data_IF_905511772804
#
_entry.id   IF_905511772804
#
_cell.length_a   1.000
_cell.length_b   1.000
_cell.length_c   1.000
_cell.angle_alpha   90.00
_cell.angle_beta   90.00
_cell.angle_gamma   90.00
#
_symmetry.space_group_name_H-M   'P 1'
#
loop_
_entity.id
_entity.type
_entity.pdbx_description
1 polymer ?
#
# COMPACT_ATOMS: atom_id res chain seq x y z
N UNK A 1 8.18 -22.80 16.63
CA UNK A 1 7.40 -21.26 16.35
C UNK A 1 7.20 -21.48 15.06
N UNK A 2 5.72 -21.63 14.23
CA UNK A 2 5.75 -21.28 13.06
C UNK A 2 5.42 -19.98 12.31
N UNK A 3 6.44 -19.47 11.46
CA UNK A 3 6.31 -17.95 11.30
C UNK A 3 4.72 -17.92 10.83
N UNK A 4 3.77 -16.99 11.06
CA UNK A 4 2.65 -16.47 10.84
C UNK A 4 2.80 -15.39 9.54
N UNK A 5 3.05 -15.30 8.42
CA UNK A 5 3.56 -14.13 7.82
C UNK A 5 2.09 -13.98 7.41
N UNK A 6 1.14 -13.02 8.19
CA UNK A 6 0.14 -12.59 7.55
C UNK A 6 0.31 -10.80 7.41
N UNK A 7 1.92 -10.90 7.64
CA UNK A 7 1.50 -8.67 7.32
C UNK A 7 0.60 -8.03 8.88
N UNK A 8 0.90 -6.95 8.87
CA UNK A 8 0.74 -5.90 9.54
C UNK A 8 0.45 -4.70 8.48
N UNK A 9 -0.63 -3.94 8.77
CA UNK A 9 -1.26 -2.98 7.80
C UNK A 9 -1.77 -1.42 8.48
N UNK A 10 -1.64 -0.27 8.47
CA UNK A 10 -2.45 0.41 9.17
C UNK A 10 -2.47 1.52 7.58
N UNK A 11 -3.90 2.09 8.10
CA UNK A 11 -4.92 2.69 6.84
C UNK A 11 -5.29 3.95 7.45
N UNK A 12 -5.39 5.30 6.81
CA UNK A 12 -5.73 6.38 6.69
C UNK A 12 -6.53 7.21 5.46
N UNK A 13 -7.48 7.32 5.88
CA UNK A 13 -7.85 8.43 4.42
C UNK A 13 -8.50 9.57 4.48
N UNK A 14 -7.93 10.41 3.97
CA UNK A 14 -8.52 11.84 3.54
C UNK A 14 -8.51 12.22 2.48
N UNK A 15 -9.29 13.57 2.36
CA UNK A 15 -9.61 13.96 0.39
C UNK A 15 -9.44 13.11 -0.14
N UNK A 16 -10.14 12.30 0.13
CA UNK A 16 -10.14 10.55 -1.33
C UNK A 16 -8.86 10.28 -1.98
N UNK A 17 -7.63 10.35 -0.58
CA UNK A 17 -6.77 9.39 -0.70
C UNK A 17 -6.45 8.63 0.24
N UNK A 18 -6.20 7.44 -0.18
CA UNK A 18 -5.80 6.32 1.00
C UNK A 18 -4.54 6.20 1.55
N UNK A 19 -3.83 6.32 2.26
CA UNK A 19 -2.82 6.44 2.80
C UNK A 19 -2.75 4.56 3.47
N UNK A 20 -1.33 3.87 2.99
CA UNK A 20 -1.37 2.59 3.87
C UNK A 20 0.35 2.69 4.10
N UNK A 21 0.06 2.00 5.14
CA UNK A 21 1.50 1.17 5.59
C UNK A 21 1.81 -0.19 5.40
N UNK A 22 2.25 -0.84 5.24
CA UNK A 22 2.51 -2.73 5.41
C UNK A 22 3.61 -2.52 6.47
N UNK A 23 3.75 -3.36 7.20
CA UNK A 23 5.25 -4.04 7.54
C UNK A 23 5.02 -5.27 8.01
N UNK A 24 6.10 -6.08 7.49
CA UNK A 24 6.65 -7.87 7.33
C UNK A 24 6.08 -8.03 6.39
N UNK A 25 6.38 -9.52 6.18
CA UNK A 25 5.93 -10.74 4.83
C UNK A 25 4.36 -10.68 5.29
N UNK A 26 3.76 -10.92 3.71
CA UNK A 26 2.46 -10.90 3.55
C UNK A 26 2.32 -12.52 3.29
N UNK A 27 1.43 -13.89 3.56
CA UNK A 27 1.06 -14.68 3.13
C UNK A 27 -0.41 -14.70 1.97
N UNK A 28 -0.72 -15.53 1.41
CA UNK A 28 -2.14 -15.23 0.43
C UNK A 28 -3.43 -15.22 1.90
N UNK A 29 -2.98 -15.61 2.64
CA UNK A 29 -4.41 -15.21 3.86
C UNK A 29 -4.14 -13.85 4.59
N UNK A 30 -3.19 -13.21 4.57
CA UNK A 30 -2.69 -11.69 5.19
C UNK A 30 -2.88 -11.12 4.19
N UNK A 31 -2.88 -11.28 2.61
CA UNK A 31 -3.39 -10.84 1.42
C UNK A 31 -4.89 -10.90 0.97
N UNK A 32 -5.76 -11.76 1.83
CA UNK A 32 -6.98 -11.72 1.34
C UNK A 32 -7.43 -10.94 2.32
N UNK A 33 -7.83 -11.41 3.52
CA UNK A 33 -7.90 -10.16 5.33
C UNK A 33 -7.40 -8.86 4.61
N UNK A 34 -6.52 -8.30 4.41
CA UNK A 34 -5.76 -6.73 3.82
C UNK A 34 -6.73 -6.17 2.35
N UNK A 35 -7.17 -7.18 1.73
CA UNK A 35 -8.04 -6.75 0.61
C UNK A 35 -9.96 -6.27 1.35
N UNK A 36 -10.05 -7.33 2.24
CA UNK A 36 -11.29 -7.62 2.73
C UNK A 36 -11.10 -6.11 3.51
N UNK A 37 -10.58 -5.69 4.17
CA UNK A 37 -10.32 -4.74 4.94
C UNK A 37 -10.21 -3.28 4.35
N UNK A 38 -9.48 -2.99 3.14
CA UNK A 38 -9.80 -2.34 2.22
C UNK A 38 -11.07 -1.77 1.59
N UNK A 39 -11.64 -3.26 1.05
CA UNK A 39 -12.77 -2.48 0.44
C UNK A 39 -13.91 -2.35 1.83
N UNK A 40 -14.02 -3.10 2.80
CA UNK A 40 -14.90 -2.27 3.97
C UNK A 40 -14.78 -0.99 4.32
N UNK A 41 -13.31 -0.38 4.33
CA UNK A 41 -12.52 0.99 5.30
C UNK A 41 -13.50 1.58 3.70
N UNK A 42 -13.10 1.54 2.41
CA UNK A 42 -13.43 2.28 1.26
C UNK A 42 -14.82 2.16 0.92
N UNK A 43 -15.71 1.58 1.46
CA UNK A 43 -16.94 1.27 1.23
C UNK A 43 -17.58 2.11 2.15
N UNK A 44 -17.30 2.69 3.41
CA UNK A 44 -17.60 3.25 4.48
C UNK A 44 -16.97 5.17 3.54
N UNK A 45 -16.41 4.94 2.69
CA UNK A 45 -16.32 6.61 2.55
C UNK A 45 -17.28 7.34 1.86
N UNK A 46 -17.94 8.53 2.18
CA UNK A 46 -19.05 9.14 1.02
C UNK A 46 -18.37 9.40 0.01
N UNK A 47 -17.60 9.64 -0.52
CA UNK A 47 -16.42 10.24 -1.59
C UNK A 47 -16.14 8.95 -2.17
N UNK A 48 -15.57 8.44 -3.26
CA UNK A 48 -14.72 7.41 -3.91
C UNK A 48 -13.39 7.94 -3.87
N UNK A 49 -12.37 7.10 -3.45
CA UNK A 49 -11.38 7.35 -3.22
C UNK A 49 -10.50 7.36 -4.49
N UNK A 50 -9.88 8.09 -5.38
CA UNK A 50 -9.55 8.41 -6.56
C UNK A 50 -7.60 8.09 -6.72
N UNK A 51 -7.22 8.09 -5.43
CA UNK A 51 -5.62 8.14 -5.10
C UNK A 51 -5.35 7.10 -4.37
N UNK A 52 -4.23 6.87 -3.99
CA UNK A 52 -3.30 5.97 -2.96
C UNK A 52 -2.10 6.33 -2.88
N UNK A 53 -1.34 6.18 -1.33
CA UNK A 53 0.23 6.79 -1.23
C UNK A 53 0.63 5.08 -0.19
N UNK A 54 0.88 4.31 -0.23
CA UNK A 54 1.22 3.44 0.09
C UNK A 54 3.12 3.49 0.67
N UNK A 55 3.12 3.65 1.67
CA UNK A 55 4.76 3.31 2.35
C UNK A 55 5.29 1.62 2.73
N UNK A 56 6.08 1.74 2.10
CA UNK A 56 6.72 -0.26 1.83
C UNK A 56 7.57 -0.49 2.71
N UNK A 57 8.49 0.94 3.26
CA UNK A 57 9.46 0.96 3.80
C UNK A 57 9.41 -0.36 4.73
N UNK A 58 8.77 -0.61 5.39
CA UNK A 58 8.68 -2.09 6.27
C UNK A 58 8.28 -3.00 5.82
N UNK A 59 7.88 -3.44 4.13
CA UNK A 59 7.06 -4.05 4.12
C UNK A 59 8.41 -5.37 3.53
N UNK A 60 8.22 -6.49 3.69
CA UNK A 60 9.08 -7.51 3.25
C UNK A 60 8.96 -8.16 1.94
N UNK A 61 9.61 -8.03 1.17
CA UNK A 61 9.54 -9.17 0.08
C UNK A 61 10.61 -10.14 -0.24
N UNK A 62 10.53 -11.20 0.74
CA UNK A 62 11.53 -11.66 1.34
C UNK A 62 11.57 -13.35 0.48
N UNK A 63 9.95 -13.79 0.09
CA UNK A 63 9.96 -15.10 -0.54
C UNK A 63 9.28 -14.62 -1.79
N UNK A 64 9.27 -16.24 -2.76
CA UNK A 64 8.22 -16.32 -4.10
C UNK A 64 7.01 -16.41 -3.44
N UNK A 65 6.27 -16.56 -2.44
CA UNK A 65 5.07 -16.59 -2.05
C UNK A 65 4.70 -14.86 -1.70
N UNK A 66 5.63 -14.38 -1.31
CA UNK A 66 5.16 -13.23 -0.98
C UNK A 66 5.17 -12.08 -2.32
N UNK A 67 6.00 -12.43 -3.39
CA UNK A 67 6.09 -12.15 -4.46
C UNK A 67 4.92 -12.36 -5.37
N UNK A 68 4.54 -13.50 -5.58
CA UNK A 68 2.70 -13.52 -5.84
C UNK A 68 1.99 -13.48 -5.42
N UNK A 69 1.90 -13.13 -4.07
CA UNK A 69 0.88 -12.38 -3.37
C UNK A 69 0.99 -10.89 -3.31
N UNK A 70 2.23 -10.56 -3.55
CA UNK A 70 2.32 -9.38 -3.76
C UNK A 70 1.82 -8.57 -5.12
N UNK A 71 1.82 -9.54 -6.22
CA UNK A 71 1.22 -9.37 -7.77
C UNK A 71 -0.54 -9.50 -7.26
N UNK A 72 -0.95 -10.02 -6.50
CA UNK A 72 -2.46 -10.29 -6.46
C UNK A 72 -3.09 -9.57 -5.38
N UNK A 73 -2.29 -8.43 -4.64
CA UNK A 73 -2.54 -7.78 -4.08
C UNK A 73 -2.34 -6.23 -4.79
N UNK A 74 -1.54 -5.79 -5.96
CA UNK A 74 -1.37 -4.70 -6.13
C UNK A 74 -2.33 -4.91 -7.54
N UNK A 75 -2.52 -6.05 -7.99
CA UNK A 75 -4.00 -6.25 -9.42
C UNK A 75 -5.01 -5.77 -8.61
N UNK A 76 -5.24 -5.87 -7.56
CA UNK A 76 -6.81 -5.52 -6.39
C UNK A 76 -6.23 -3.92 -6.47
N UNK A 77 -5.34 -3.54 -6.45
CA UNK A 77 -4.55 -1.97 -5.98
C UNK A 77 -5.29 -1.14 -7.49
N UNK A 78 -4.80 -1.92 -8.81
CA UNK A 78 -5.06 -1.66 -10.21
C UNK A 78 -6.36 -1.52 -10.50
N UNK A 79 -6.99 -2.54 -9.95
CA UNK A 79 -8.58 -2.69 -10.29
C UNK A 79 -9.64 -1.53 -10.01
N UNK A 80 -9.36 -0.57 -8.90
CA UNK A 80 -9.90 0.60 -8.37
C UNK A 80 -9.64 1.46 -8.99
N UNK A 81 -9.10 1.68 -10.03
CA UNK A 81 -9.29 2.63 -11.20
C UNK A 81 -8.68 4.26 -10.39
N UNK A 82 -7.70 4.11 -10.07
CA UNK A 82 -6.86 4.97 -8.85
C UNK A 82 -6.68 6.03 -10.13
N UNK A 83 -6.50 7.31 -10.27
CA UNK A 83 -5.73 8.16 -10.91
C UNK A 83 -4.37 8.21 -11.16
N UNK A 84 -3.67 8.31 -9.44
CA UNK A 84 -2.59 8.35 -9.16
C UNK A 84 -2.55 7.69 -8.08
N UNK A 85 -0.90 6.61 -8.02
CA UNK A 85 -0.41 5.64 -6.72
C UNK A 85 1.02 6.39 -7.00
N UNK A 86 1.18 6.60 -5.45
CA UNK A 86 2.81 6.64 -4.63
C UNK A 86 3.08 5.85 -3.78
N UNK A 87 4.22 5.44 -4.03
CA UNK A 87 5.34 4.54 -3.42
C UNK A 87 6.35 4.75 -2.67
N UNK A 88 6.40 4.32 -1.63
CA UNK A 88 7.30 4.85 -0.64
C UNK A 88 8.05 4.18 0.05
N UNK A 89 9.53 4.37 -0.16
CA UNK A 89 10.76 2.71 0.58
C UNK A 89 10.38 1.69 0.00
N UNK A 90 10.42 1.73 -1.48
CA UNK A 90 10.18 0.19 -2.24
C UNK A 90 11.62 -0.25 -2.57
N UNK A 91 11.57 -1.76 -2.16
CA UNK A 91 12.96 -1.78 -2.41
C UNK A 91 13.35 -2.17 -4.17
N UNK A 92 14.26 -2.09 -5.03
CA UNK A 92 14.51 -2.14 -6.26
C UNK A 92 13.94 -3.53 -6.70
N UNK A 93 13.73 -4.42 -6.31
CA UNK A 93 12.71 -6.00 -6.81
C UNK A 93 12.07 -5.38 -6.78
N UNK A 94 11.05 -5.03 -5.92
CA UNK A 94 9.63 -4.31 -5.55
C UNK A 94 9.38 -3.59 -6.60
N UNK A 95 9.89 -2.44 -6.56
CA UNK A 95 9.49 -1.70 -7.65
C UNK A 95 9.79 -2.09 -8.88
N UNK A 96 10.48 -2.54 -9.45
CA UNK A 96 10.79 -3.45 -11.15
C UNK A 96 9.56 -4.24 -11.31
N UNK A 97 8.97 -4.89 -10.34
CA UNK A 97 7.61 -5.72 -10.57
C UNK A 97 6.32 -4.88 -10.42
N UNK A 98 6.38 -3.80 -9.44
CA UNK A 98 5.55 -2.82 -9.64
C UNK A 98 4.92 -2.28 -10.95
N UNK A 99 6.39 -1.76 -11.01
CA UNK A 99 6.52 -1.45 -12.71
C UNK A 99 5.48 -1.72 -13.33
N UNK A 100 6.57 -3.03 -13.73
CA UNK A 100 5.50 -4.20 -14.85
C UNK A 100 4.48 -4.59 -14.45
N UNK A 101 3.28 -4.51 -13.44
CA UNK A 101 2.03 -4.81 -12.88
C UNK A 101 1.35 -3.54 -13.76
N UNK A 102 1.93 -1.78 -13.16
CA UNK A 102 1.03 -1.21 -13.92
C UNK A 102 1.32 -1.20 -15.04
N UNK A 103 2.09 -1.37 -16.21
CA UNK A 103 2.10 -1.45 -17.50
C UNK A 103 0.89 -1.23 -18.30
N UNK A 104 0.70 -0.51 -19.02
CA UNK A 104 -0.50 -0.06 -19.92
C UNK A 104 -1.54 0.40 -19.11
N UNK A 105 -1.34 1.04 -17.84
CA UNK A 105 -2.41 1.41 -16.90
C UNK A 105 -2.64 2.74 -17.29
N UNK A 106 -3.65 3.57 -17.30
CA UNK A 106 -3.60 4.92 -17.10
C UNK A 106 -3.23 5.95 -15.68
N UNK A 107 -3.14 5.27 -15.04
CA UNK A 107 -2.94 5.32 -13.71
C UNK A 107 -1.30 5.58 -13.32
N UNK A 108 -1.26 7.71 -13.13
CA UNK A 108 -0.04 7.83 -13.11
C UNK A 108 1.24 6.93 -11.29
N UNK A 109 2.32 6.34 -11.78
CA UNK A 109 2.66 6.32 -10.76
C UNK A 109 3.99 6.72 -10.02
N UNK A 110 4.07 6.71 -9.24
CA UNK A 110 5.42 7.47 -8.27
C UNK A 110 6.14 6.71 -7.44
N UNK A 111 7.66 6.71 -7.35
CA UNK A 111 8.16 6.09 -6.54
C UNK A 111 9.07 7.04 -5.90
N UNK A 112 9.30 7.03 -4.50
CA UNK A 112 9.73 7.80 -3.94
C UNK A 112 10.84 6.64 -2.79
N UNK A 113 12.60 6.95 -2.49
CA UNK A 113 13.19 6.21 -1.57
C UNK A 113 12.71 6.30 -0.18
N UNK A 114 12.23 7.50 0.22
CA UNK A 114 11.47 7.40 1.16
C UNK A 114 10.41 8.60 1.78
N UNK A 115 10.28 8.65 2.76
CA UNK A 115 9.21 9.35 3.70
C UNK A 115 9.73 10.86 3.33
N UNK A 116 11.07 11.21 3.59
CA UNK A 116 11.28 12.35 3.36
C UNK A 116 11.81 13.63 1.90
N UNK A 117 11.80 11.97 1.32
CA UNK A 117 11.88 12.35 -0.24
C UNK A 117 10.67 12.73 -0.83
N UNK A 118 9.41 11.77 0.03
CA UNK A 118 8.24 11.82 -1.00
C UNK A 118 7.88 13.41 -0.25
N UNK A 119 7.93 14.00 1.21
CA UNK A 119 7.05 15.10 1.75
C UNK A 119 7.90 16.63 1.16
N UNK A 120 9.06 16.31 0.90
CA UNK A 120 9.85 17.14 -0.02
C UNK A 120 9.35 17.70 -1.26
N UNK A 121 8.70 16.54 -2.21
CA UNK A 121 8.14 16.39 -3.21
C UNK A 121 6.75 16.97 -3.07
N UNK A 122 5.40 16.77 -2.00
CA UNK A 122 4.69 16.76 -2.04
C UNK A 122 4.17 17.00 -0.49
N UNK A 123 4.09 18.10 -0.03
CA UNK A 123 4.33 18.60 1.30
C UNK A 123 2.69 18.66 1.56
N UNK A 124 1.66 18.90 0.84
CA UNK A 124 0.65 18.82 1.12
C UNK A 124 0.47 17.39 2.04
N UNK A 125 1.40 16.51 1.56
CA UNK A 125 0.71 15.17 2.67
C UNK A 125 1.29 14.66 4.18
N UNK A 126 1.96 15.46 4.09
CA UNK A 126 2.87 15.89 5.89
C UNK A 126 1.66 15.58 6.92
N UNK A 127 0.83 15.90 6.97
CA UNK A 127 -0.74 15.40 8.05
C UNK A 127 -0.89 14.35 8.05
N UNK A 128 -1.69 13.39 6.68
CA UNK A 128 -2.13 12.30 6.54
C UNK A 128 -0.99 11.48 7.10
N UNK A 129 0.64 11.72 6.51
CA UNK A 129 1.34 10.91 7.02
C UNK A 129 1.51 10.52 8.34
N UNK A 130 1.65 12.40 9.16
CA UNK A 130 1.68 11.86 10.22
C UNK A 130 0.44 11.16 11.52
N UNK A 131 -0.49 11.31 10.26
CA UNK A 131 -2.15 10.99 10.86
C UNK A 131 -1.93 9.63 11.26
N UNK A 132 -1.22 8.70 9.91
CA UNK A 132 -1.31 7.53 9.71
C UNK A 132 0.00 6.83 10.59
N UNK A 133 0.89 7.94 10.85
CA UNK A 133 2.16 7.38 11.88
C UNK A 133 1.50 6.98 12.86
N UNK A 134 0.34 7.37 13.74
CA UNK A 134 -0.12 7.42 14.64
C UNK A 134 -1.15 6.49 15.37
N UNK A 135 -1.14 5.15 13.91
CA UNK A 135 -1.98 4.19 14.11
C UNK A 135 -1.25 3.29 14.55
N UNK A 136 -2.05 2.40 15.22
CA UNK A 136 -0.71 0.91 15.54
C UNK A 136 -0.87 0.32 14.08
N UNK A 137 0.04 -0.46 13.81
CA UNK A 137 -0.58 -1.93 12.97
C UNK A 137 -0.50 -2.38 13.27
N UNK A 138 -2.19 -2.77 12.37
CA UNK A 138 -2.76 -4.11 12.99
C UNK A 138 -2.94 -5.15 12.05
N UNK A 139 -3.03 -6.74 12.67
CA UNK A 139 -4.11 -7.49 11.33
C UNK A 139 -5.29 -7.96 12.50
N UNK A 140 -6.70 -7.28 11.68
CA UNK A 140 -7.98 -7.48 12.37
C UNK A 140 -7.92 -9.14 12.49
N UNK A 141 -8.38 -9.59 13.38
CA UNK A 141 -8.99 -11.00 13.87
C UNK A 141 -10.01 -10.63 14.40
#
# INVERSE_FOLDING_TARGET
MKFKAHGLWRVHIEHSTIYIALKGGFNREGVIDFQNDMIKRVMSELTPCDSAVLNLSEFEMSTSDSLEATKEYFEGVKQRGYKWVDYIGVNPIAEHLLRQLWQGAKTEICFYPNEKAYISAKPEHIKPLTELSQISFEHPH
#
